data_IF_290503252280
#
_entry.id   IF_290503252280
#
_cell.length_a   1.000
_cell.length_b   1.000
_cell.length_c   1.000
_cell.angle_alpha   90.00
_cell.angle_beta   90.00
_cell.angle_gamma   90.00
#
_symmetry.space_group_name_H-M   'P 1'
#
loop_
_entity.id
_entity.type
_entity.pdbx_description
1 polymer ?
#
# COMPACT_ATOMS: atom_id res chain seq x y z
N UNK A 1 -70.45 19.61 -14.56
CA UNK A 1 -70.06 19.70 -13.21
C UNK A 1 -70.27 20.22 -12.05
N UNK A 2 -70.41 18.88 -11.83
CA UNK A 2 -71.33 19.03 -9.94
C UNK A 2 -70.17 19.50 -9.19
N UNK A 3 -71.11 20.90 -8.57
CA UNK A 3 -70.21 21.82 -7.87
C UNK A 3 -69.99 21.01 -5.97
N UNK A 4 -68.67 21.04 -5.84
CA UNK A 4 -68.30 20.78 -4.30
C UNK A 4 -68.96 20.95 -3.00
N UNK A 5 -70.16 21.71 -3.04
CA UNK A 5 -71.16 21.86 -2.43
C UNK A 5 -72.23 20.74 -2.04
N UNK A 6 -72.28 20.16 -3.23
CA UNK A 6 -73.31 18.97 -2.86
C UNK A 6 -71.92 17.59 -2.25
N UNK A 7 -70.94 17.28 -3.04
CA UNK A 7 -70.32 16.45 -1.95
C UNK A 7 -70.04 16.68 -0.78
N UNK A 8 -69.83 18.39 0.24
CA UNK A 8 -70.31 18.20 1.23
C UNK A 8 -71.47 17.91 1.70
N UNK A 9 -72.36 18.29 1.74
CA UNK A 9 -73.44 18.27 1.76
C UNK A 9 -73.80 16.71 1.90
N UNK A 10 -73.71 15.48 1.02
CA UNK A 10 -73.90 14.19 0.99
C UNK A 10 -72.70 13.94 2.51
N UNK A 11 -71.64 14.31 2.64
CA UNK A 11 -70.66 13.86 3.66
C UNK A 11 -71.40 14.20 5.08
N UNK A 12 -71.84 15.63 5.31
CA UNK A 12 -72.39 16.17 6.50
C UNK A 12 -73.45 15.40 6.72
N UNK A 13 -74.47 14.61 5.63
CA UNK A 13 -75.83 14.03 5.60
C UNK A 13 -74.97 12.32 6.31
N UNK A 14 -74.11 11.87 5.49
CA UNK A 14 -73.19 11.08 6.51
C UNK A 14 -73.03 10.76 7.78
N UNK A 15 -72.59 11.81 8.18
CA UNK A 15 -72.17 11.82 9.60
C UNK A 15 -73.39 12.43 10.77
N UNK A 16 -74.05 13.36 10.02
CA UNK A 16 -75.54 13.71 10.79
C UNK A 16 -76.72 12.49 11.28
N UNK A 17 -76.42 10.94 10.69
CA UNK A 17 -77.17 10.00 10.78
C UNK A 17 -76.71 9.10 11.98
N UNK A 18 -75.62 9.42 12.64
CA UNK A 18 -75.26 8.85 13.85
C UNK A 18 -75.11 9.25 15.38
N UNK A 19 -75.76 10.60 15.48
CA UNK A 19 -75.90 10.91 16.91
C UNK A 19 -77.19 10.97 17.20
N UNK A 20 -77.64 10.09 17.69
CA UNK A 20 -77.78 10.07 19.52
C UNK A 20 -79.06 9.06 19.57
N UNK A 21 -79.52 8.16 21.02
CA UNK A 21 -78.34 8.06 22.66
C UNK A 21 -78.24 7.11 22.82
N UNK A 22 -77.19 6.72 23.98
CA UNK A 22 -77.37 5.63 24.80
C UNK A 22 -78.00 4.73 25.41
N UNK A 23 -77.18 3.40 26.27
CA UNK A 23 -76.76 3.46 27.05
C UNK A 23 -75.62 2.17 27.10
N UNK A 24 -74.24 2.67 27.78
CA UNK A 24 -73.66 1.47 28.48
C UNK A 24 -72.33 1.46 28.06
N UNK A 25 -71.20 2.21 29.11
CA UNK A 25 -69.92 2.15 28.72
C UNK A 25 -69.01 1.11 29.85
N UNK A 26 -69.66 0.15 29.47
CA UNK A 26 -69.45 -1.35 30.80
C UNK A 26 -68.85 -2.20 30.12
N UNK A 27 -68.59 -1.78 28.54
CA UNK A 27 -67.90 -2.86 27.60
C UNK A 27 -66.40 -2.81 27.44
N UNK A 28 -65.84 -1.58 27.31
CA UNK A 28 -64.70 -0.91 27.03
C UNK A 28 -63.80 -0.96 28.68
N UNK A 29 -64.65 -0.37 29.97
CA UNK A 29 -63.90 -0.57 31.23
C UNK A 29 -63.94 -2.22 31.43
N UNK A 30 -64.63 -2.86 31.29
CA UNK A 30 -65.25 -4.37 31.41
C UNK A 30 -63.52 -4.90 30.39
N UNK A 31 -63.66 -4.55 29.45
CA UNK A 31 -62.24 -5.48 28.29
C UNK A 31 -61.24 -4.68 28.88
N UNK A 32 -60.82 -3.86 29.55
CA UNK A 32 -59.65 -2.69 29.89
C UNK A 32 -59.39 -3.90 31.66
N UNK A 33 -60.71 -3.56 32.48
CA UNK A 33 -60.18 -4.62 33.40
C UNK A 33 -60.25 -5.76 33.01
N UNK A 34 -60.58 -6.36 32.19
CA UNK A 34 -60.21 -8.47 31.64
C UNK A 34 -58.60 -7.91 31.22
N UNK A 35 -58.19 -6.94 30.51
CA UNK A 35 -57.00 -6.83 29.88
C UNK A 35 -56.09 -6.87 31.24
N UNK A 36 -56.74 -6.05 32.10
CA UNK A 36 -55.91 -5.79 33.37
C UNK A 36 -55.59 -6.90 34.49
N UNK A 37 -56.75 -7.28 34.36
CA UNK A 37 -56.98 -8.32 35.21
C UNK A 37 -55.89 -9.62 34.75
N UNK A 38 -56.02 -9.54 33.08
CA UNK A 38 -54.78 -11.24 32.61
C UNK A 38 -54.03 -10.50 33.01
N UNK A 39 -52.84 -9.37 32.90
CA UNK A 39 -51.76 -8.78 33.49
C UNK A 39 -51.51 -8.95 34.92
N UNK A 40 -52.47 -8.99 35.90
CA UNK A 40 -52.47 -9.12 37.23
C UNK A 40 -52.18 -10.74 37.69
N UNK A 41 -53.07 -11.33 37.01
CA UNK A 41 -53.28 -13.01 37.59
C UNK A 41 -52.24 -13.80 36.58
N UNK A 42 -51.25 -13.09 35.82
CA UNK A 42 -50.07 -13.67 35.23
C UNK A 42 -49.02 -13.28 35.93
N UNK A 43 -48.86 -13.23 37.05
CA UNK A 43 -47.60 -12.22 37.80
C UNK A 43 -47.31 -13.67 38.81
N UNK A 44 -47.30 -14.74 38.23
CA UNK A 44 -46.19 -15.69 38.25
C UNK A 44 -45.62 -16.24 36.85
N UNK A 45 -44.28 -16.53 37.28
CA UNK A 45 -43.72 -16.44 35.85
C UNK A 45 -43.55 -15.69 34.66
N UNK A 46 -41.81 -15.69 34.73
CA UNK A 46 -41.19 -13.81 34.09
C UNK A 46 -41.83 -13.67 32.95
N UNK A 47 -42.37 -12.32 32.66
CA UNK A 47 -42.07 -11.72 31.01
C UNK A 47 -41.12 -10.68 30.93
N UNK A 48 -39.98 -10.89 30.95
CA UNK A 48 -38.48 -10.26 30.71
C UNK A 48 -37.50 -10.88 29.86
N UNK A 49 -38.01 -10.90 28.87
CA UNK A 49 -37.17 -11.95 27.57
C UNK A 49 -37.36 -11.71 26.25
N UNK A 50 -38.08 -10.17 25.65
CA UNK A 50 -37.99 -9.45 24.53
C UNK A 50 -37.30 -7.92 24.63
N UNK A 51 -38.01 -7.06 25.43
CA UNK A 51 -37.04 -5.79 25.47
C UNK A 51 -35.65 -5.80 25.96
N UNK A 52 -35.41 -6.91 27.40
CA UNK A 52 -34.44 -7.25 27.52
C UNK A 52 -33.20 -7.42 26.79
N UNK A 53 -34.12 -8.63 25.88
CA UNK A 53 -33.00 -9.02 25.01
C UNK A 53 -32.20 -8.77 23.71
N UNK A 54 -33.62 -7.48 23.32
CA UNK A 54 -32.97 -6.29 22.19
C UNK A 54 -32.21 -5.32 22.71
N UNK A 55 -32.35 -5.17 23.79
CA UNK A 55 -31.33 -3.84 24.23
C UNK A 55 -30.13 -4.76 24.65
N UNK A 56 -29.85 -5.87 25.71
CA UNK A 56 -28.24 -6.60 25.10
C UNK A 56 -28.12 -6.79 23.92
N UNK A 57 -28.74 -7.07 23.00
CA UNK A 57 -28.20 -6.96 21.57
C UNK A 57 -27.10 -5.68 20.61
N UNK A 58 -28.30 -4.87 21.59
CA UNK A 58 -28.06 -3.67 20.45
C UNK A 58 -26.69 -3.13 21.81
N UNK A 59 -26.72 -3.72 22.91
CA UNK A 59 -25.31 -3.27 23.70
C UNK A 59 -24.14 -4.00 23.29
N UNK A 60 -24.44 -5.29 22.96
CA UNK A 60 -23.44 -6.11 22.36
C UNK A 60 -22.62 -5.68 21.10
N UNK A 61 -23.75 -5.22 20.26
CA UNK A 61 -23.40 -4.18 18.84
C UNK A 61 -22.68 -3.28 19.10
N UNK A 62 -22.87 -2.39 19.73
CA UNK A 62 -21.68 -1.17 20.65
C UNK A 62 -20.93 -2.06 21.29
N UNK A 63 -20.50 -3.07 21.94
CA UNK A 63 -19.48 -3.08 22.73
C UNK A 63 -18.29 -3.78 21.45
N UNK A 64 -19.44 -4.57 20.39
CA UNK A 64 -18.38 -5.00 19.56
C UNK A 64 -17.63 -4.23 19.00
N UNK A 65 -18.37 -3.09 17.79
CA UNK A 65 -18.14 -1.97 17.34
C UNK A 65 -17.42 -1.17 17.79
N UNK A 66 -17.15 -0.97 19.56
CA UNK A 66 -16.15 -0.04 20.56
C UNK A 66 -14.73 -1.28 20.12
N UNK A 67 -15.03 -2.33 20.66
CA UNK A 67 -13.97 -3.31 20.26
C UNK A 67 -12.87 -3.22 19.14
N UNK A 68 -13.62 -3.57 18.19
CA UNK A 68 -13.60 -3.67 17.02
C UNK A 68 -12.14 -2.11 16.04
N UNK A 69 -13.10 -1.07 16.76
CA UNK A 69 -12.53 0.42 16.55
C UNK A 69 -11.23 0.53 17.27
N UNK A 70 -11.36 -0.45 18.33
CA UNK A 70 -9.65 -0.13 19.54
C UNK A 70 -9.05 -1.12 18.99
N UNK A 71 -9.27 -2.44 18.43
CA UNK A 71 -8.36 -3.28 17.54
C UNK A 71 -7.96 -2.36 16.23
N UNK A 72 -8.56 -1.94 15.30
CA UNK A 72 -8.00 -1.08 14.34
C UNK A 72 -7.26 0.14 14.92
N UNK A 73 -7.47 0.73 16.05
CA UNK A 73 -6.72 1.89 16.58
C UNK A 73 -5.26 1.39 16.63
N UNK A 74 -5.10 0.01 17.67
CA UNK A 74 -3.93 -0.78 18.12
C UNK A 74 -3.38 -0.65 16.90
N UNK A 75 -3.89 -1.37 15.44
CA UNK A 75 -3.07 -1.74 14.35
C UNK A 75 -2.71 -0.41 13.43
N UNK A 76 -3.26 0.33 13.42
CA UNK A 76 -2.38 1.50 13.19
C UNK A 76 -1.60 1.85 13.62
N UNK A 77 -1.65 2.34 14.96
CA UNK A 77 -0.65 2.91 15.72
C UNK A 77 0.88 1.57 15.34
N UNK A 78 0.59 0.38 15.01
CA UNK A 78 1.59 -0.86 15.08
C UNK A 78 2.44 -0.15 14.05
N UNK A 79 1.15 0.15 12.39
CA UNK A 79 1.77 0.24 11.02
C UNK A 79 2.74 1.57 11.15
N UNK A 80 2.47 2.78 12.30
CA UNK A 80 2.53 3.41 11.88
C UNK A 80 4.15 3.54 12.68
N UNK A 81 4.25 2.68 13.90
CA UNK A 81 5.45 2.63 14.45
C UNK A 81 6.67 2.07 13.55
N UNK A 82 6.15 1.33 12.76
CA UNK A 82 6.58 -0.06 11.51
C UNK A 82 7.68 0.92 10.34
N UNK A 83 6.76 1.79 9.87
CA UNK A 83 6.84 2.71 9.04
C UNK A 83 7.73 3.76 9.63
N UNK A 84 7.38 4.17 10.96
CA UNK A 84 8.96 5.24 11.20
C UNK A 84 10.06 4.72 10.98
N UNK A 85 10.51 3.16 11.89
CA UNK A 85 11.08 2.27 12.12
C UNK A 85 11.90 2.37 11.16
N UNK A 86 11.08 1.73 9.55
CA UNK A 86 11.84 1.58 8.34
C UNK A 86 12.16 2.85 7.97
N UNK A 87 11.65 3.88 8.24
CA UNK A 87 12.23 5.14 7.37
C UNK A 87 13.70 5.89 8.34
N UNK A 88 13.24 5.53 9.68
CA UNK A 88 14.84 5.81 10.50
C UNK A 88 15.68 4.45 9.96
N UNK A 89 15.53 3.79 9.85
CA UNK A 89 16.75 2.47 9.46
C UNK A 89 17.19 2.63 7.80
N UNK A 90 16.06 3.26 6.91
CA UNK A 90 16.71 3.46 5.72
C UNK A 90 17.16 4.86 5.46
N UNK A 91 17.06 5.92 6.31
CA UNK A 91 17.89 7.13 6.79
C UNK A 91 19.21 6.67 7.09
N UNK A 92 19.43 6.36 7.90
CA UNK A 92 20.49 5.27 7.84
C UNK A 92 21.38 4.57 7.23
N UNK A 93 20.87 3.93 6.30
CA UNK A 93 21.42 3.24 5.63
C UNK A 93 22.04 4.53 4.27
N UNK A 94 21.62 5.24 4.12
CA UNK A 94 21.61 6.22 3.10
C UNK A 94 22.67 7.49 3.97
N UNK A 95 22.69 7.44 4.84
CA UNK A 95 23.46 8.13 5.67
C UNK A 95 25.35 7.36 5.54
N UNK A 96 25.08 6.03 5.69
CA UNK A 96 26.27 5.65 5.56
C UNK A 96 27.33 5.78 4.15
N UNK A 97 28.16 6.56 4.30
CA UNK A 97 29.18 6.77 3.60
C UNK A 97 29.14 5.81 2.48
N UNK A 98 29.07 6.11 1.20
CA UNK A 98 30.04 5.27 0.32
C UNK A 98 31.24 5.06 0.32
N UNK A 99 31.91 4.26 0.31
CA UNK A 99 33.30 4.24 0.85
C UNK A 99 33.90 4.99 -0.90
N UNK A 100 34.05 6.47 0.00
CA UNK A 100 34.51 6.79 -0.74
C UNK A 100 36.24 6.48 -1.48
N UNK A 101 36.72 5.62 -0.49
CA UNK A 101 38.04 5.18 -1.13
C UNK A 101 37.83 4.51 -2.09
N UNK A 102 36.45 4.12 -2.58
CA UNK A 102 36.64 2.78 -3.63
C UNK A 102 35.85 3.68 -5.09
N UNK A 103 35.49 4.45 -5.07
CA UNK A 103 35.25 5.74 -6.36
C UNK A 103 36.59 6.26 -6.42
N UNK A 104 37.48 6.37 -5.24
CA UNK A 104 38.50 7.49 -5.58
C UNK A 104 39.87 6.25 -5.97
N UNK A 105 39.63 4.92 -5.80
CA UNK A 105 40.53 3.99 -6.05
C UNK A 105 39.95 3.57 -7.65
N UNK A 106 38.86 3.32 -7.89
CA UNK A 106 38.76 2.98 -8.86
C UNK A 106 39.03 3.75 -9.89
N UNK A 107 38.62 5.63 -9.94
CA UNK A 107 38.88 6.54 -11.05
C UNK A 107 40.61 6.44 -11.18
N UNK A 108 41.35 6.40 -10.07
CA UNK A 108 42.66 6.24 -9.57
C UNK A 108 43.66 5.16 -10.77
N UNK A 109 43.03 4.13 -10.59
CA UNK A 109 42.83 2.68 -11.73
C UNK A 109 43.13 2.62 -13.12
N UNK A 110 41.88 3.53 -13.01
CA UNK A 110 41.24 3.67 -15.09
C UNK A 110 42.23 4.90 -15.36
N UNK A 111 42.65 5.49 -14.57
CA UNK A 111 43.88 6.82 -14.78
C UNK A 111 45.22 5.93 -15.23
N UNK A 112 45.62 4.99 -14.37
CA UNK A 112 46.78 4.41 -14.51
C UNK A 112 47.04 3.30 -15.71
N UNK A 113 45.69 2.90 -15.55
CA UNK A 113 45.24 2.15 -17.13
C UNK A 113 45.56 2.58 -17.99
N UNK A 114 44.76 3.64 -18.31
CA UNK A 114 44.80 4.91 -19.51
C UNK A 114 46.26 5.47 -20.10
N UNK A 115 47.17 5.99 -18.74
CA UNK A 115 48.40 6.21 -19.10
C UNK A 115 49.92 5.21 -19.33
N UNK A 116 49.61 3.98 -18.90
CA UNK A 116 49.81 2.64 -19.08
C UNK A 116 49.76 2.50 -20.53
N UNK A 117 48.36 2.40 -21.05
CA UNK A 117 48.53 1.94 -22.77
C UNK A 117 48.82 3.37 -23.34
N UNK A 118 48.90 4.36 -22.99
CA UNK A 118 49.44 5.48 -23.79
C UNK A 118 50.90 5.56 -24.18
N UNK A 119 51.50 4.96 -23.05
CA UNK A 119 52.95 4.81 -22.61
C UNK A 119 53.41 3.57 -23.65
N UNK A 120 52.99 2.40 -23.63
CA UNK A 120 52.62 1.51 -24.15
C UNK A 120 52.88 1.77 -26.07
N UNK A 121 51.68 2.45 -26.37
CA UNK A 121 51.15 2.80 -27.64
C UNK A 121 52.34 3.65 -28.29
N UNK A 122 53.02 4.56 -27.94
CA UNK A 122 53.95 5.48 -28.01
C UNK A 122 55.03 4.67 -28.25
N UNK A 123 55.37 3.68 -27.07
CA UNK A 123 56.69 2.72 -27.36
C UNK A 123 56.19 1.76 -28.47
N UNK A 124 55.44 1.44 -28.62
CA UNK A 124 55.62 0.61 -29.79
C UNK A 124 55.51 1.27 -31.22
N UNK A 125 54.32 2.23 -31.59
CA UNK A 125 54.73 3.19 -32.41
C UNK A 125 55.68 3.81 -33.02
N UNK A 126 56.96 4.11 -31.81
CA UNK A 126 58.41 4.29 -32.32
C UNK A 126 59.29 3.54 -32.55
N UNK A 127 59.19 1.97 -32.04
CA UNK A 127 59.50 1.13 -32.10
C UNK A 127 59.61 0.33 -33.43
N UNK A 128 58.41 0.85 -33.59
CA UNK A 128 57.50 0.22 -35.34
C UNK A 128 58.03 1.17 -35.96
N UNK A 129 58.26 2.38 -35.82
CA UNK A 129 58.95 3.10 -36.80
C UNK A 129 60.14 3.23 -36.82
N UNK A 130 61.25 2.61 -36.20
CA UNK A 130 62.83 2.74 -36.21
C UNK A 130 63.20 0.55 -36.98
N UNK A 131 61.86 -0.11 -36.63
CA UNK A 131 62.48 -1.18 -37.21
C UNK A 131 62.27 -1.41 -38.58
N UNK A 132 63.46 -1.44 -39.47
CA UNK A 132 63.93 -1.90 -40.56
C UNK A 132 62.77 -2.99 -41.26
N UNK A 133 62.36 -3.12 -42.20
CA UNK A 133 61.27 -4.35 -42.87
C UNK A 133 62.40 -5.24 -43.40
N UNK A 134 63.65 -4.94 -43.96
CA UNK A 134 64.45 -5.88 -44.31
C UNK A 134 65.48 -6.28 -43.40
N UNK A 135 65.40 -6.19 -42.29
CA UNK A 135 66.12 -6.47 -41.39
C UNK A 135 65.44 -7.84 -40.81
N UNK A 136 66.56 -8.84 -39.79
CA UNK A 136 66.07 -10.31 -39.72
C UNK A 136 64.79 -9.80 -38.87
N UNK A 137 64.98 -8.58 -37.40
CA UNK A 137 63.95 -8.56 -37.08
C UNK A 137 62.55 -8.10 -37.31
N UNK A 138 62.63 -7.18 -38.10
CA UNK A 138 61.59 -6.88 -39.38
C UNK A 138 61.04 -7.84 -39.98
N UNK A 139 61.42 -8.89 -40.07
CA UNK A 139 60.95 -9.72 -41.39
C UNK A 139 60.29 -11.15 -40.32
N UNK A 140 61.12 -11.24 -38.87
CA UNK A 140 60.71 -11.91 -37.89
C UNK A 140 59.18 -11.29 -36.83
N UNK A 141 59.02 -10.27 -37.50
CA UNK A 141 58.20 -9.50 -36.37
C UNK A 141 56.92 -9.18 -37.44
N UNK A 142 57.39 -9.39 -38.64
CA UNK A 142 56.33 -9.34 -39.99
C UNK A 142 55.24 -10.77 -39.31
N UNK A 143 55.95 -11.85 -39.39
CA UNK A 143 55.18 -13.34 -39.34
C UNK A 143 54.53 -13.05 -37.82
N UNK A 144 55.30 -12.58 -37.18
CA UNK A 144 54.77 -12.57 -35.56
C UNK A 144 53.44 -11.97 -35.63
N UNK A 145 53.60 -10.63 -36.26
CA UNK A 145 52.12 -9.74 -36.43
C UNK A 145 50.67 -10.27 -36.84
N UNK A 146 51.09 -11.25 -38.14
CA UNK A 146 50.27 -11.91 -38.21
C UNK A 146 48.87 -12.54 -37.59
N UNK A 147 49.10 -12.54 -36.52
CA UNK A 147 48.38 -13.63 -35.65
C UNK A 147 47.31 -12.74 -35.14
N UNK A 148 48.04 -10.99 -34.68
CA UNK A 148 47.10 -10.15 -34.09
C UNK A 148 46.21 -9.52 -35.05
N UNK A 149 45.28 -8.16 -34.24
CA UNK A 149 44.44 -7.56 -34.90
C UNK A 149 45.44 -6.40 -36.06
N UNK A 150 46.19 -6.05 -35.82
CA UNK A 150 47.28 -5.19 -35.71
C UNK A 150 48.63 -4.96 -35.50
N UNK A 151 49.98 -4.80 -36.32
CA UNK A 151 51.04 -4.72 -36.02
C UNK A 151 51.22 -4.23 -34.63
N UNK A 152 50.51 -2.91 -34.67
CA UNK A 152 50.83 -2.07 -33.29
C UNK A 152 50.04 -2.74 -31.76
N UNK A 153 49.29 -3.61 -32.04
CA UNK A 153 49.02 -4.68 -31.20
C UNK A 153 50.00 -5.94 -30.77
N UNK A 154 50.26 -6.01 -31.94
CA UNK A 154 52.06 -7.54 -31.79
C UNK A 154 53.05 -6.39 -30.96
N UNK A 155 53.02 -5.43 -31.33
CA UNK A 155 54.51 -4.43 -31.29
C UNK A 155 54.30 -4.14 -29.42
N UNK A 156 53.20 -4.34 -29.25
CA UNK A 156 52.76 -3.46 -27.58
C UNK A 156 53.02 -5.09 -26.96
N UNK A 157 52.46 -6.20 -27.41
CA UNK A 157 52.21 -7.47 -26.67
C UNK A 157 54.02 -7.88 -26.70
N UNK A 158 54.75 -7.70 -27.72
CA UNK A 158 56.11 -7.97 -28.00
C UNK A 158 57.18 -7.31 -26.46
N UNK A 159 56.99 -5.56 -26.67
CA UNK A 159 57.28 -4.86 -25.84
C UNK A 159 57.38 -5.28 -24.37
N UNK A 160 55.53 -5.58 -24.01
CA UNK A 160 55.68 -5.93 -22.96
C UNK A 160 55.97 -7.11 -22.05
N UNK A 161 57.00 -8.21 -23.18
CA UNK A 161 56.94 -9.48 -23.12
C UNK A 161 58.80 -9.09 -22.65
N UNK A 162 59.08 -8.01 -23.22
CA UNK A 162 60.58 -7.62 -23.17
C UNK A 162 61.22 -7.35 -22.12
N UNK A 163 59.95 -6.67 -20.79
CA UNK A 163 60.36 -5.38 -19.88
C UNK A 163 59.97 -5.78 -18.37
#
# INVERSE_FOLDING_TARGET
MASIDNFLRDLENQHRGKSQPSPGDDGLDQALAALQQAHQTKQAIPQTSQGDRLSEMLQALEQETTANKLKDCEKNHRIYQDINQLIAAKQRQAQQPLPETDIKAIAAAEKQKQAQNKYWRTRAETWLQQLDPFSNEGLWFMEFAETYESPLAAAIEYLQALE
#
